data_IF_479615310265
#
_entry.id   IF_479615310265
#
_cell.length_a   1.000
_cell.length_b   1.000
_cell.length_c   1.000
_cell.angle_alpha   90.00
_cell.angle_beta   90.00
_cell.angle_gamma   90.00
#
_symmetry.space_group_name_H-M   'P 1'
#
loop_
_entity.id
_entity.type
_entity.pdbx_description
1 polymer ?
#
# COMPACT_ATOMS: atom_id res chain seq x y z
N UNK A 1 33.57 51.71 -12.47
CA UNK A 1 33.03 50.54 -12.50
C UNK A 1 32.23 50.09 -11.98
N UNK A 2 30.67 49.94 -11.93
CA UNK A 2 29.50 49.65 -10.71
C UNK A 2 29.59 47.99 -10.59
N UNK A 3 29.99 48.46 -9.38
CA UNK A 3 30.13 46.41 -8.47
C UNK A 3 28.80 46.67 -8.85
N UNK A 4 28.51 45.34 -9.77
CA UNK A 4 26.87 44.91 -9.74
C UNK A 4 27.23 43.76 -8.64
N UNK A 5 25.94 43.89 -7.65
CA UNK A 5 25.76 43.15 -6.80
C UNK A 5 25.90 41.20 -6.88
N UNK A 6 26.77 40.66 -7.12
CA UNK A 6 26.83 39.29 -7.19
C UNK A 6 25.20 38.76 -6.96
N UNK A 7 24.06 38.71 -5.58
CA UNK A 7 23.21 38.45 -5.93
C UNK A 7 21.61 38.90 -7.04
N UNK A 8 22.17 40.40 -7.84
CA UNK A 8 21.22 40.69 -9.24
C UNK A 8 22.12 39.60 -9.89
N UNK A 9 23.23 39.45 -10.20
CA UNK A 9 23.71 38.44 -11.10
C UNK A 9 22.69 37.28 -11.26
N UNK A 10 22.53 36.99 -9.99
CA UNK A 10 21.83 35.63 -9.62
C UNK A 10 20.16 35.17 -10.24
N UNK A 11 20.04 36.65 -9.75
CA UNK A 11 19.07 36.94 -9.60
C UNK A 11 18.00 37.13 -11.55
N UNK A 12 19.04 38.31 -11.70
CA UNK A 12 18.79 38.36 -13.93
C UNK A 12 18.56 36.67 -14.41
N UNK A 13 19.69 35.81 -14.17
CA UNK A 13 19.72 34.57 -14.45
C UNK A 13 18.82 33.75 -13.89
N UNK A 14 18.04 33.62 -12.88
CA UNK A 14 16.72 32.78 -12.60
C UNK A 14 16.12 33.60 -13.24
N UNK A 15 15.35 34.50 -13.17
CA UNK A 15 14.32 35.40 -14.04
C UNK A 15 14.28 34.73 -15.10
N UNK A 16 15.68 35.04 -15.90
CA UNK A 16 15.73 34.34 -17.55
C UNK A 16 15.52 32.88 -18.22
N UNK A 17 16.10 31.89 -16.80
CA UNK A 17 15.50 30.48 -16.74
C UNK A 17 14.18 30.71 -16.30
N UNK A 18 13.38 31.12 -15.87
CA UNK A 18 11.92 30.97 -15.59
C UNK A 18 11.37 31.18 -16.64
N UNK A 19 11.46 32.71 -17.79
CA UNK A 19 11.40 32.91 -19.25
C UNK A 19 11.61 31.77 -19.96
N UNK A 20 12.09 30.97 -20.14
CA UNK A 20 13.11 29.84 -21.25
C UNK A 20 11.98 28.85 -20.57
N UNK A 21 11.93 28.33 -19.20
CA UNK A 21 11.15 27.43 -18.84
C UNK A 21 9.41 27.49 -19.98
N UNK A 22 8.82 28.71 -19.89
CA UNK A 22 7.50 28.91 -20.04
C UNK A 22 7.56 28.86 -21.31
N UNK A 23 8.88 29.59 -22.14
CA UNK A 23 8.35 29.02 -23.41
C UNK A 23 8.29 27.82 -23.80
N UNK A 24 9.59 27.04 -23.17
CA UNK A 24 9.37 25.61 -23.41
C UNK A 24 8.33 24.97 -22.98
N UNK A 25 7.97 25.30 -21.73
CA UNK A 25 6.21 24.98 -21.74
C UNK A 25 5.41 24.81 -22.66
N UNK A 26 5.12 26.19 -23.00
CA UNK A 26 4.26 26.29 -24.02
C UNK A 26 4.67 25.61 -25.55
N UNK A 27 5.56 25.19 -25.74
CA UNK A 27 5.61 24.61 -27.15
C UNK A 27 5.49 23.19 -26.85
N UNK A 28 5.64 22.85 -25.60
CA UNK A 28 5.32 21.80 -25.71
C UNK A 28 3.54 21.52 -25.30
N UNK A 29 3.23 22.42 -24.66
CA UNK A 29 1.80 22.37 -24.40
C UNK A 29 1.07 22.36 -26.01
N UNK A 30 1.61 23.57 -26.91
CA UNK A 30 1.11 23.56 -28.36
C UNK A 30 1.18 22.42 -29.57
N UNK A 31 2.40 21.28 -28.93
CA UNK A 31 2.90 20.10 -29.99
C UNK A 31 1.69 19.11 -29.43
N UNK A 32 1.32 19.15 -28.15
CA UNK A 32 -0.10 18.08 -27.58
C UNK A 32 -1.07 18.61 -27.95
N UNK A 33 -1.63 19.97 -28.21
CA UNK A 33 -2.42 20.08 -28.58
C UNK A 33 -2.46 20.04 -30.25
N UNK A 34 -1.55 20.28 -31.26
CA UNK A 34 -1.59 19.68 -32.49
C UNK A 34 -1.49 18.30 -32.42
N UNK A 35 -1.08 17.51 -31.71
CA UNK A 35 -1.39 15.97 -31.89
C UNK A 35 -2.63 15.70 -31.70
N UNK A 36 -3.46 16.24 -30.73
CA UNK A 36 -4.98 16.34 -30.60
C UNK A 36 -5.91 16.40 -31.51
N UNK A 37 -5.49 17.23 -32.41
CA UNK A 37 -5.85 17.99 -33.67
C UNK A 37 -5.93 16.40 -34.61
N UNK A 38 -4.96 15.82 -34.58
CA UNK A 38 -5.00 14.95 -35.54
C UNK A 38 -5.53 13.75 -34.91
N UNK A 39 -6.21 13.95 -33.68
CA UNK A 39 -6.84 12.09 -33.03
C UNK A 39 -6.50 11.81 -32.28
N UNK A 40 -5.12 12.04 -31.77
CA UNK A 40 -4.30 11.71 -30.83
C UNK A 40 -4.60 12.08 -29.22
N UNK A 41 -4.83 10.43 -28.14
CA UNK A 41 -5.09 10.90 -26.95
C UNK A 41 -3.88 11.68 -25.94
N UNK A 42 -3.85 12.91 -25.60
CA UNK A 42 -3.17 13.49 -24.50
C UNK A 42 -2.51 12.71 -23.40
N UNK A 43 -3.70 11.80 -23.14
CA UNK A 43 -3.29 10.79 -21.64
C UNK A 43 -2.66 10.15 -22.18
N UNK A 44 -2.71 8.84 -23.34
CA UNK A 44 -1.93 8.21 -23.84
C UNK A 44 -0.64 8.84 -24.12
N UNK A 45 -0.61 9.71 -24.77
CA UNK A 45 0.39 10.37 -25.30
C UNK A 45 1.43 10.92 -23.76
N UNK A 46 0.64 11.15 -22.88
CA UNK A 46 1.91 11.25 -21.18
C UNK A 46 2.09 10.08 -20.83
N UNK A 47 1.40 9.28 -21.23
CA UNK A 47 2.11 7.60 -20.64
C UNK A 47 2.73 6.73 -21.42
N UNK A 48 2.99 7.51 -22.41
CA UNK A 48 4.25 6.89 -23.47
C UNK A 48 5.18 7.61 -23.31
N UNK A 49 4.89 9.01 -23.01
CA UNK A 49 6.28 10.03 -22.83
C UNK A 49 6.70 9.74 -21.46
N UNK A 50 5.61 8.80 -20.62
CA UNK A 50 6.21 8.49 -18.97
C UNK A 50 7.30 7.43 -18.79
N UNK A 51 6.80 6.74 -19.99
CA UNK A 51 7.33 4.88 -20.24
C UNK A 51 8.59 4.80 -20.69
N UNK A 52 8.61 6.17 -22.04
CA UNK A 52 9.78 6.35 -22.58
C UNK A 52 11.27 6.91 -21.96
N UNK A 53 10.75 7.28 -20.89
CA UNK A 53 11.96 7.88 -19.46
C UNK A 53 12.42 6.83 -18.96
N UNK A 54 12.02 5.39 -18.93
CA UNK A 54 11.69 4.18 -18.30
C UNK A 54 13.25 3.73 -18.83
N UNK A 55 14.35 2.84 -18.47
CA UNK A 55 14.83 2.01 -19.05
C UNK A 55 14.06 0.58 -20.09
N UNK A 56 14.69 0.10 -20.52
CA UNK A 56 13.92 -0.94 -21.58
C UNK A 56 13.68 -2.14 -20.14
N UNK A 57 14.41 -2.41 -19.45
CA UNK A 57 14.19 -3.54 -18.26
C UNK A 57 13.32 -2.61 -17.54
N UNK A 58 13.42 -1.71 -17.04
CA UNK A 58 12.28 -0.89 -16.00
C UNK A 58 10.91 -1.16 -16.53
N UNK A 59 10.49 -1.04 -18.25
CA UNK A 59 9.87 -1.39 -18.48
C UNK A 59 8.80 -2.51 -18.56
N UNK A 60 9.64 -3.94 -19.25
CA UNK A 60 9.78 -5.07 -19.21
C UNK A 60 9.36 -5.39 -17.51
N UNK A 61 9.69 -4.77 -16.75
CA UNK A 61 8.99 -5.29 -15.32
C UNK A 61 8.09 -4.88 -14.61
N UNK A 62 8.21 -3.68 -15.21
CA UNK A 62 6.51 -2.99 -14.91
C UNK A 62 5.45 -3.98 -15.76
N UNK A 63 5.92 -4.20 -16.97
CA UNK A 63 4.64 -4.62 -17.75
C UNK A 63 4.59 -5.82 -17.67
N UNK A 64 5.55 -6.46 -16.78
CA UNK A 64 5.10 -8.26 -16.04
C UNK A 64 4.42 -8.22 -15.06
N UNK A 65 4.91 -7.02 -14.19
CA UNK A 65 4.11 -7.10 -12.81
C UNK A 65 2.47 -6.82 -13.01
N UNK A 66 2.47 -5.81 -14.33
CA UNK A 66 0.94 -5.04 -14.64
C UNK A 66 0.06 -6.89 -14.97
N UNK A 67 0.37 -7.44 -15.93
CA UNK A 67 -0.02 -8.46 -16.49
C UNK A 67 -0.30 -9.61 -15.15
N UNK A 68 0.54 -9.34 -14.36
CA UNK A 68 0.31 -10.59 -12.98
C UNK A 68 -0.76 -10.12 -12.27
N UNK A 69 -1.02 -8.70 -11.85
CA UNK A 69 -2.21 -8.12 -11.45
C UNK A 69 -3.63 -8.16 -12.02
N UNK A 70 -3.12 -7.34 -12.95
CA UNK A 70 -4.55 -8.16 -14.43
C UNK A 70 -5.27 -9.77 -14.17
N UNK A 71 -3.80 -10.66 -14.19
CA UNK A 71 -4.36 -11.85 -14.51
C UNK A 71 -5.18 -12.31 -12.84
N UNK A 72 -4.45 -11.86 -11.89
CA UNK A 72 -4.88 -11.89 -10.61
C UNK A 72 -6.66 -11.73 -10.15
N UNK A 73 -7.15 -10.07 -10.93
CA UNK A 73 -7.91 -9.70 -11.37
C UNK A 73 -8.71 -10.03 -12.12
N UNK A 74 -8.58 -10.68 -12.75
CA UNK A 74 -9.57 -11.33 -13.98
C UNK A 74 -9.74 -10.22 -14.90
N UNK A 75 -8.53 -9.05 -15.42
CA UNK A 75 -9.01 -8.59 -16.04
C UNK A 75 -8.25 -9.00 -17.71
N UNK A 76 -7.00 -9.95 -17.33
CA UNK A 76 -6.48 -10.37 -18.77
C UNK A 76 -7.38 -10.55 -19.68
N UNK A 77 -8.54 -10.57 -20.01
CA UNK A 77 -9.01 -11.20 -21.20
C UNK A 77 -9.70 -9.84 -21.97
N UNK A 78 -9.01 -8.60 -22.02
CA UNK A 78 -9.10 -7.48 -22.45
C UNK A 78 -7.51 -7.02 -23.30
N UNK A 79 -6.39 -7.52 -23.19
CA UNK A 79 -5.28 -7.27 -23.97
C UNK A 79 -4.93 -8.06 -24.96
N UNK A 80 -4.48 -8.30 -26.02
CA UNK A 80 -3.83 -8.62 -27.15
C UNK A 80 -2.92 -9.67 -27.19
N UNK A 81 -2.09 -9.33 -25.76
CA UNK A 81 -1.28 -10.51 -25.30
C UNK A 81 -1.73 -11.69 -24.15
N UNK A 82 -2.67 -11.37 -23.62
CA UNK A 82 -3.63 -11.90 -22.45
C UNK A 82 -4.67 -12.72 -23.73
N UNK A 83 -5.41 -12.77 -24.62
CA UNK A 83 -5.75 -12.96 -25.53
C UNK A 83 -5.12 -14.02 -26.34
N UNK A 84 -3.74 -13.80 -26.73
CA UNK A 84 -2.52 -14.64 -27.08
C UNK A 84 -2.31 -15.69 -26.06
N UNK A 85 -2.05 -15.62 -25.14
CA UNK A 85 -1.61 -16.51 -23.11
C UNK A 85 -3.13 -17.02 -23.63
N UNK A 86 -4.13 -16.78 -23.27
CA UNK A 86 -5.24 -17.79 -23.12
C UNK A 86 -5.37 -18.85 -24.32
N UNK A 87 -5.41 -18.34 -25.40
CA UNK A 87 -5.21 -19.09 -26.79
C UNK A 87 -4.25 -20.01 -26.85
N UNK A 88 -3.22 -19.78 -26.11
CA UNK A 88 -2.01 -20.96 -26.20
C UNK A 88 -2.57 -21.94 -25.05
N UNK A 89 -2.74 -21.38 -23.98
CA UNK A 89 -3.39 -22.22 -22.71
C UNK A 89 -4.54 -22.80 -23.28
N UNK A 90 -5.67 -22.55 -24.26
CA UNK A 90 -6.86 -23.47 -24.73
C UNK A 90 -6.38 -24.36 -26.15
N UNK A 91 -5.42 -23.98 -26.99
CA UNK A 91 -4.77 -24.55 -27.71
C UNK A 91 -3.99 -25.92 -27.01
N UNK A 92 -3.48 -25.50 -25.92
CA UNK A 92 -2.60 -26.70 -25.21
C UNK A 92 -3.50 -27.75 -24.62
N UNK A 93 -4.49 -27.12 -24.22
CA UNK A 93 -5.94 -27.99 -23.59
C UNK A 93 -6.28 -29.15 -24.37
N UNK A 94 -6.62 -28.39 -25.74
CA UNK A 94 -7.09 -29.30 -26.87
C UNK A 94 -5.86 -30.49 -27.50
N UNK A 95 -4.82 -30.00 -27.67
CA UNK A 95 -3.96 -30.59 -28.20
C UNK A 95 -3.63 -32.13 -27.31
N UNK A 96 -3.88 -31.59 -25.73
CA UNK A 96 -3.99 -33.14 -25.19
C UNK A 96 -4.73 -34.15 -25.74
N UNK A 97 -4.89 -35.04 -26.51
CA UNK A 97 -6.18 -35.60 -26.89
C UNK A 97 -7.01 -36.08 -25.85
N UNK A 98 -8.26 -35.75 -25.71
CA UNK A 98 -9.14 -36.22 -24.92
C UNK A 98 -9.17 -37.60 -25.56
N UNK A 99 -8.96 -38.50 -24.94
CA UNK A 99 -8.90 -40.34 -25.63
C UNK A 99 -7.68 -40.95 -25.31
N UNK A 100 -7.39 -41.20 -23.69
CA UNK A 100 -6.44 -42.33 -23.56
C UNK A 100 -7.26 -42.91 -22.09
N UNK A 101 -7.78 -43.83 -22.46
CA UNK A 101 -8.63 -44.94 -21.92
C UNK A 101 -7.13 -45.43 -21.43
N UNK A 102 -6.56 -45.15 -20.58
CA UNK A 102 -5.29 -46.16 -19.97
C UNK A 102 -6.20 -46.55 -18.59
N UNK A 103 -6.46 -47.74 -18.24
CA UNK A 103 -6.49 -48.51 -17.45
C UNK A 103 -4.97 -48.82 -17.10
N UNK A 104 -4.77 -48.72 -15.42
CA UNK A 104 -2.89 -48.45 -15.41
C UNK A 104 -2.32 -47.23 -15.55
N UNK A 105 -2.53 -46.36 -14.77
CA UNK A 105 -2.02 -45.61 -13.98
C UNK A 105 -2.59 -45.39 -12.61
N UNK A 106 -2.71 -46.63 -11.57
CA UNK A 106 -2.24 -46.58 -10.32
C UNK A 106 -1.02 -45.06 -9.98
N UNK A 107 -1.80 -44.04 -9.90
CA UNK A 107 -1.55 -43.16 -8.64
C UNK A 107 -2.35 -44.19 -7.61
N UNK A 108 -1.00 -44.51 -6.68
CA UNK A 108 -1.22 -44.76 -5.30
C UNK A 108 -2.08 -43.87 -4.62
N UNK A 109 -3.57 -43.67 -4.46
CA UNK A 109 -4.37 -43.15 -4.13
C UNK A 109 -4.60 -44.01 -3.08
N UNK A 110 -3.71 -44.49 -1.86
CA UNK A 110 -3.74 -45.52 -1.32
C UNK A 110 -5.28 -45.27 -0.42
N UNK A 111 -6.26 -45.76 -0.89
CA UNK A 111 -7.56 -45.92 0.15
C UNK A 111 -7.45 -47.04 0.88
N UNK A 112 -6.17 -46.95 1.85
CA UNK A 112 -6.04 -47.83 3.27
C UNK A 112 -4.97 -47.09 4.00
N UNK A 113 -5.58 -45.62 4.37
CA UNK A 113 -5.26 -45.09 6.19
C UNK A 113 -6.77 -44.61 6.31
N UNK A 114 -7.90 -45.51 6.74
CA UNK A 114 -9.14 -45.02 7.92
C UNK A 114 -7.57 -44.59 9.22
N UNK A 115 -6.90 -43.80 8.91
CA UNK A 115 -6.75 -42.85 10.41
C UNK A 115 -7.60 -41.53 10.05
N UNK A 116 -8.75 -42.07 10.88
CA UNK A 116 -9.69 -40.50 11.36
C UNK A 116 -8.36 -39.98 11.66
N UNK A 117 -7.59 -38.42 11.63
CA UNK A 117 -7.39 -37.89 12.31
C UNK A 117 -7.19 -37.65 13.86
N UNK A 118 -6.61 -38.27 14.42
CA UNK A 118 -6.50 -38.10 16.08
C UNK A 118 -6.41 -36.64 16.42
N UNK A 119 -8.36 -36.47 16.64
CA UNK A 119 -8.10 -35.09 16.83
C UNK A 119 -7.07 -34.41 17.25
N UNK A 120 -6.76 -33.34 16.49
CA UNK A 120 -5.99 -31.99 16.61
C UNK A 120 -6.14 -31.37 17.36
N UNK A 121 -6.70 -31.18 18.77
CA UNK A 121 -6.60 -30.88 19.77
C UNK A 121 -5.57 -29.85 19.60
N UNK A 122 -5.09 -29.30 19.16
CA UNK A 122 -4.99 -27.38 20.41
C UNK A 122 -5.37 -28.16 21.50
N UNK A 123 -3.65 -28.33 22.06
CA UNK A 123 -3.52 -27.25 22.92
C UNK A 123 -3.35 -26.98 24.17
N UNK A 124 -3.61 -27.91 25.47
CA UNK A 124 -3.91 -27.29 26.77
C UNK A 124 -5.34 -27.09 26.96
N UNK A 125 -6.30 -28.36 27.97
CA UNK A 125 -6.32 -27.99 28.58
C UNK A 125 -5.92 -27.17 29.67
N UNK A 126 -6.09 -25.52 29.36
CA UNK A 126 -6.04 -24.76 30.30
C UNK A 126 -7.27 -24.98 30.63
N UNK A 127 -7.06 -24.93 32.27
CA UNK A 127 -8.67 -24.98 33.29
C UNK A 127 -9.57 -24.15 32.62
N UNK A 128 -10.76 -24.97 32.80
CA UNK A 128 -12.18 -24.09 33.17
C UNK A 128 -11.89 -22.95 33.76
N UNK A 129 -10.90 -22.03 32.97
CA UNK A 129 -10.93 -20.36 34.17
C UNK A 129 -12.47 -19.71 33.44
N UNK A 130 -13.07 -19.98 34.75
CA UNK A 130 -14.47 -19.25 34.69
C UNK A 130 -14.73 -18.25 33.62
N UNK A 131 -15.66 -18.65 32.59
CA UNK A 131 -15.96 -17.12 31.40
C UNK A 131 -17.10 -16.29 32.35
N UNK A 132 -15.98 -15.47 32.62
CA UNK A 132 -16.30 -13.93 33.50
C UNK A 132 -17.13 -13.69 32.13
N UNK A 133 -18.43 -13.59 31.69
CA UNK A 133 -19.12 -12.60 30.90
C UNK A 133 -19.70 -11.23 31.65
N UNK A 134 -18.15 -10.93 31.25
CA UNK A 134 -18.02 -9.59 31.98
C UNK A 134 -19.38 -8.49 30.89
N UNK A 135 -20.17 -8.04 31.63
CA UNK A 135 -21.32 -7.15 31.10
C UNK A 135 -20.53 -5.94 29.94
N UNK A 136 -21.03 -5.68 29.14
CA UNK A 136 -20.60 -4.51 27.85
C UNK A 136 -20.22 -3.62 28.44
N UNK A 137 -19.93 -2.94 29.50
CA UNK A 137 -19.53 -1.82 30.76
C UNK A 137 -18.20 -2.22 31.13
N UNK A 138 -18.22 -3.18 31.80
CA UNK A 138 -17.03 -4.30 32.22
C UNK A 138 -15.42 -4.17 31.07
N UNK A 139 -16.48 -4.73 29.99
CA UNK A 139 -15.61 -5.12 28.51
C UNK A 139 -14.72 -3.88 28.66
N UNK A 140 -15.80 -2.57 28.48
CA UNK A 140 -15.16 -1.57 28.12
C UNK A 140 -14.15 -0.68 29.01
N UNK A 141 -14.55 -0.99 30.37
CA UNK A 141 -13.66 -0.44 31.60
C UNK A 141 -12.24 -0.99 31.35
N UNK A 142 -12.21 -2.15 31.05
CA UNK A 142 -10.56 -3.39 30.93
C UNK A 142 -10.20 -2.77 29.69
N UNK A 143 -10.77 -2.27 28.87
CA UNK A 143 -10.08 -1.96 27.26
C UNK A 143 -9.42 -0.75 27.71
N UNK A 144 -10.05 0.39 28.26
CA UNK A 144 -9.47 1.72 28.76
C UNK A 144 -8.69 1.73 29.26
N UNK A 145 -8.57 0.50 30.29
CA UNK A 145 -7.70 0.86 31.27
C UNK A 145 -6.21 0.07 31.04
N UNK A 146 -6.67 -1.17 30.30
CA UNK A 146 -5.25 -1.58 29.43
C UNK A 146 -4.89 -0.85 28.45
N UNK A 147 -5.54 0.22 27.54
CA UNK A 147 -4.96 1.62 26.97
C UNK A 147 -3.76 2.36 27.37
N UNK A 148 -4.46 2.69 29.19
CA UNK A 148 -3.99 3.55 30.20
C UNK A 148 -2.32 3.15 30.36
N UNK A 149 -2.64 1.70 30.75
CA UNK A 149 -1.72 0.96 30.96
C UNK A 149 -0.52 0.93 30.38
N UNK A 150 -0.53 1.29 28.88
CA UNK A 150 0.14 1.00 27.67
C UNK A 150 0.52 -0.59 27.24
N UNK A 151 -0.39 -1.37 27.81
CA UNK A 151 -0.88 -2.81 27.47
C UNK A 151 -1.11 -2.54 25.28
N UNK A 152 -0.42 -3.80 24.79
CA UNK A 152 -0.73 -3.89 23.44
C UNK A 152 -2.04 -3.87 23.23
N UNK A 153 -3.05 -3.50 21.92
CA UNK A 153 -4.43 -4.73 21.92
C UNK A 153 -4.43 -6.02 21.61
N UNK A 154 -2.99 -6.43 20.88
CA UNK A 154 -2.55 -7.70 21.30
C UNK A 154 -3.04 -8.54 22.29
N UNK A 155 -2.88 -7.75 23.14
CA UNK A 155 -2.64 -8.67 24.88
C UNK A 155 -4.63 -8.67 25.05
N UNK A 156 -5.43 -8.77 24.89
CA UNK A 156 -6.83 -8.87 24.51
C UNK A 156 -7.14 -10.37 25.20
N UNK A 157 -7.76 -10.34 26.33
CA UNK A 157 -7.86 -11.67 26.81
C UNK A 157 -9.16 -11.92 27.00
N UNK A 158 -10.12 -11.61 26.30
CA UNK A 158 -11.18 -12.13 25.14
C UNK A 158 -11.07 -13.16 23.87
N UNK A 159 -11.92 -13.82 23.76
CA UNK A 159 -11.83 -15.15 22.83
C UNK A 159 -11.66 -14.31 21.57
N UNK A 160 -11.05 -14.72 20.55
CA UNK A 160 -11.48 -14.49 19.53
C UNK A 160 -13.00 -14.28 19.02
N UNK A 161 -13.28 -13.39 17.82
CA UNK A 161 -15.04 -13.25 17.32
C UNK A 161 -16.16 -13.81 18.69
N UNK A 162 -15.68 -13.29 19.61
CA UNK A 162 -16.34 -13.10 20.93
C UNK A 162 -16.96 -10.96 20.76
N UNK A 163 -17.96 -10.73 21.15
CA UNK A 163 -19.06 -9.72 21.58
C UNK A 163 -17.94 -8.24 22.32
N UNK A 164 -17.44 -9.20 23.44
CA UNK A 164 -16.74 -8.91 24.96
C UNK A 164 -15.33 -8.32 23.84
N UNK A 165 -15.05 -8.83 23.09
CA UNK A 165 -13.63 -8.89 22.77
C UNK A 165 -13.63 -7.04 21.56
N UNK A 166 -15.02 -7.21 20.83
CA UNK A 166 -15.09 -6.02 19.84
C UNK A 166 -15.60 -4.88 20.81
N UNK A 167 -16.02 -4.68 22.19
CA UNK A 167 -16.23 -4.11 23.38
C UNK A 167 -14.76 -3.32 23.97
N UNK A 168 -14.22 -4.04 24.59
CA UNK A 168 -12.46 -3.75 25.24
C UNK A 168 -11.63 -3.27 24.01
N UNK A 169 -12.12 -3.55 22.56
CA UNK A 169 -11.13 -3.11 21.48
C UNK A 169 -11.54 -1.72 20.71
N UNK A 170 -12.80 -1.93 21.25
CA UNK A 170 -13.34 0.07 20.91
C UNK A 170 -12.99 0.98 22.47
N UNK A 171 -13.45 0.10 23.16
CA UNK A 171 -12.79 1.18 24.35
C UNK A 171 -11.54 1.69 24.42
N UNK A 172 -10.43 0.40 23.70
CA UNK A 172 -8.91 0.68 23.95
C UNK A 172 -8.34 1.44 23.10
N UNK A 173 -9.14 1.15 21.61
CA UNK A 173 -8.51 2.46 20.70
C UNK A 173 -9.28 3.94 21.11
N UNK A 174 -10.46 4.23 22.17
CA UNK A 174 -11.06 5.60 22.31
C UNK A 174 -9.69 6.06 22.94
N UNK A 175 -9.59 5.17 24.03
CA UNK A 175 -8.86 5.63 24.81
C UNK A 175 -7.04 5.92 24.48
N UNK A 176 -6.33 4.97 23.54
CA UNK A 176 -5.34 5.23 23.20
C UNK A 176 -5.36 6.57 22.44
N UNK A 177 -6.45 6.58 21.66
CA UNK A 177 -6.20 7.81 20.50
C UNK A 177 -5.55 6.51 19.00
N UNK A 178 -5.30 5.47 18.97
CA UNK A 178 -4.42 4.80 18.28
C UNK A 178 -5.47 3.37 17.59
N UNK A 179 -5.06 3.21 17.09
CA UNK A 179 -6.10 1.43 16.21
C UNK A 179 -5.00 0.55 16.71
N UNK A 180 -3.51 0.70 17.37
CA UNK A 180 -2.73 -0.38 18.09
C UNK A 180 -2.10 -1.03 16.43
N UNK A 181 -2.28 0.04 15.32
CA UNK A 181 -1.53 -0.84 14.12
C UNK A 181 -0.86 0.59 13.48
N UNK A 182 -0.82 1.95 14.28
CA UNK A 182 -0.19 2.45 13.75
C UNK A 182 1.60 2.15 13.55
N UNK A 183 1.89 3.02 12.40
CA UNK A 183 2.69 2.92 11.61
C UNK A 183 4.23 3.48 13.08
N UNK A 184 5.23 2.84 13.36
CA UNK A 184 6.13 3.47 13.71
C UNK A 184 6.36 5.17 13.51
N UNK A 185 6.87 5.97 14.12
CA UNK A 185 6.86 7.38 13.81
C UNK A 185 8.43 7.55 12.56
N UNK A 186 9.48 6.34 12.87
CA UNK A 186 10.28 6.01 11.49
C UNK A 186 9.90 5.72 10.47
N UNK A 187 8.98 5.37 10.38
CA UNK A 187 7.95 5.11 8.73
C UNK A 187 7.07 5.31 8.31
N UNK A 188 6.41 6.80 9.29
CA UNK A 188 5.56 7.01 9.05
C UNK A 188 5.97 8.22 8.04
N UNK A 189 5.55 7.93 6.38
CA UNK A 189 5.27 8.94 5.79
C UNK A 189 5.61 10.85 6.21
N UNK A 190 6.68 11.52 6.42
CA UNK A 190 6.33 12.81 6.59
C UNK A 190 5.19 13.25 5.82
N UNK A 191 4.36 14.20 6.30
CA UNK A 191 3.27 14.48 5.59
C UNK A 191 3.80 15.47 4.57
N UNK A 192 3.93 15.24 3.64
CA UNK A 192 3.94 16.42 2.60
C UNK A 192 3.35 17.78 2.60
N UNK A 193 4.44 18.74 2.85
CA UNK A 193 3.87 20.66 3.00
C UNK A 193 2.54 20.75 2.27
N UNK A 194 1.45 20.69 2.76
CA UNK A 194 0.16 21.68 2.18
C UNK A 194 0.91 22.59 1.31
N UNK A 195 0.38 22.73 0.13
CA UNK A 195 0.91 23.67 -0.77
C UNK A 195 0.15 25.03 -0.36
N UNK A 196 -0.03 25.82 0.76
CA UNK A 196 -0.76 26.89 0.96
C UNK A 196 -1.40 26.87 2.77
N UNK A 197 -0.57 26.27 3.29
CA UNK A 197 -1.36 26.00 5.05
C UNK A 197 -0.31 27.23 5.96
N UNK A 198 -1.21 27.95 6.63
CA UNK A 198 -0.01 28.98 7.39
C UNK A 198 1.07 27.85 8.52
N UNK A 199 2.46 28.67 8.39
CA UNK A 199 3.71 28.42 9.33
C UNK A 199 2.99 28.15 10.65
N UNK A 200 3.44 26.76 11.01
CA UNK A 200 3.37 26.82 12.50
C UNK A 200 4.61 27.60 13.15
N UNK A 201 4.04 28.73 13.75
CA UNK A 201 5.33 29.48 14.26
C UNK A 201 5.72 28.44 15.54
N UNK A 202 7.76 28.61 15.32
CA UNK A 202 8.35 27.64 15.66
C UNK A 202 8.76 28.41 17.55
N UNK A 203 7.90 27.03 18.41
CA UNK A 203 8.12 27.37 20.11
C UNK A 203 9.42 27.53 19.98
N UNK A 204 9.78 29.15 20.77
CA UNK A 204 11.13 29.37 20.55
C UNK A 204 12.23 28.38 21.74
N UNK A 205 13.40 28.30 21.41
CA UNK A 205 14.28 27.89 22.08
C UNK A 205 14.39 28.78 23.39
N UNK A 206 14.42 28.41 24.76
CA UNK A 206 14.08 28.82 25.77
C UNK A 206 15.74 28.77 26.45
N UNK A 207 16.46 29.82 25.81
CA UNK A 207 17.97 30.12 26.31
C UNK A 207 17.33 30.67 27.52
N UNK A 208 18.08 30.55 29.05
CA UNK A 208 18.01 31.09 30.01
C UNK A 208 19.66 31.10 30.34
N UNK A 209 20.66 32.51 30.25
CA UNK A 209 22.10 32.71 30.28
C UNK A 209 21.83 33.64 31.70
N UNK A 210 22.82 33.17 32.34
CA UNK A 210 22.93 34.26 33.25
C UNK A 210 22.88 33.18 35.31
N UNK A 211 23.63 32.76 35.89
CA UNK A 211 25.21 34.06 36.56
C UNK A 211 24.85 34.63 37.13
N UNK A 212 25.10 34.26 38.70
CA UNK A 212 25.73 34.97 39.90
C UNK A 212 26.18 34.49 41.14
N UNK A 213 27.08 34.64 42.00
CA UNK A 213 27.56 34.37 42.90
C UNK A 213 27.91 33.08 43.48
#
# INVERSE_FOLDING_TARGET
MANRNPLQVFYDKVVELFAERDEINQRIAETKAAAAKRGFSKKVLNNVLRRAKLTPEQREEEDALTQIYEGALGMLGGTPLGEAALRRLSEERKRRPEGGDDEDSELPFSDDDEQEPPGGASGDVVADDPVVEDSQDEARAKGAAAAQSGQPVLANPYKPRTKQRGWWDEAWCQASGSDGMDIPEAWRPTPKPKKGGPKPEGEGGEGSEGGDA
#
